data_IF_741946586496
#
_entry.id   IF_741946586496
#
_cell.length_a   1.000
_cell.length_b   1.000
_cell.length_c   1.000
_cell.angle_alpha   90.00
_cell.angle_beta   90.00
_cell.angle_gamma   90.00
#
_symmetry.space_group_name_H-M   'P 1'
#
loop_
_entity.id
_entity.type
_entity.pdbx_description
1 polymer ?
#
# COMPACT_ATOMS: atom_id res chain seq x y z
N UNK A 1 14.05 6.49 0.66
CA UNK A 1 15.52 6.60 1.29
C UNK A 1 15.54 5.05 1.56
N UNK A 2 14.29 4.20 1.91
CA UNK A 2 14.37 2.70 2.68
C UNK A 2 14.44 1.85 1.67
N UNK A 3 14.17 2.54 0.34
CA UNK A 3 14.28 1.15 -0.90
C UNK A 3 16.10 1.10 -1.11
N UNK A 4 16.99 2.00 -1.19
CA UNK A 4 18.14 2.49 -1.41
C UNK A 4 19.10 2.10 -0.40
N UNK A 5 19.02 1.97 1.01
CA UNK A 5 19.58 1.15 2.01
C UNK A 5 19.03 -0.02 2.35
N UNK A 6 18.19 -0.62 2.09
CA UNK A 6 17.43 -2.41 1.64
C UNK A 6 18.22 -2.74 0.78
N UNK A 7 18.28 -2.18 -0.60
CA UNK A 7 18.99 -2.53 -1.80
C UNK A 7 20.21 -2.84 -1.31
N UNK A 8 20.73 -1.79 -0.61
CA UNK A 8 21.84 -1.86 -0.71
C UNK A 8 22.54 -3.26 0.32
N UNK A 9 22.01 -3.31 1.27
CA UNK A 9 22.38 -4.35 2.56
C UNK A 9 22.06 -6.07 1.91
N UNK A 10 20.48 -5.91 0.73
CA UNK A 10 20.55 -7.24 0.03
C UNK A 10 22.03 -7.26 -0.90
N UNK A 11 21.93 -6.14 -1.38
CA UNK A 11 22.88 -6.71 -2.54
C UNK A 11 24.48 -6.85 -2.03
N UNK A 12 25.39 -6.65 -1.56
CA UNK A 12 26.23 -7.34 -0.16
C UNK A 12 25.65 -8.53 0.37
N UNK A 13 24.86 -8.40 0.81
CA UNK A 13 24.01 -10.01 1.75
C UNK A 13 24.15 -11.09 0.49
N UNK A 14 23.76 -11.27 -0.63
CA UNK A 14 23.36 -11.96 -1.35
C UNK A 14 24.74 -12.40 -2.10
N UNK A 15 25.62 -11.60 -2.23
CA UNK A 15 27.37 -11.45 -2.92
C UNK A 15 26.84 -11.37 -4.44
N UNK A 16 26.11 -10.53 -4.95
CA UNK A 16 25.77 -10.49 -6.24
C UNK A 16 27.75 -9.44 -6.36
N UNK A 17 27.30 -9.90 -8.34
CA UNK A 17 28.99 -9.16 -8.72
C UNK A 17 29.27 -7.85 -7.92
N UNK A 18 30.53 -7.69 -7.80
CA UNK A 18 30.99 -6.58 -7.00
C UNK A 18 31.56 -5.38 -7.81
N UNK A 19 30.87 -5.21 -8.57
CA UNK A 19 31.41 -4.49 -10.20
C UNK A 19 30.07 -2.80 -9.35
N UNK A 20 30.71 -1.74 -9.71
CA UNK A 20 29.83 -0.58 -9.62
C UNK A 20 28.54 -0.77 -10.58
N UNK A 21 29.26 -0.56 -11.76
CA UNK A 21 27.78 -0.92 -12.59
C UNK A 21 26.84 -1.67 -11.99
N UNK A 22 27.30 -3.13 -12.05
CA UNK A 22 26.15 -3.82 -11.07
C UNK A 22 25.51 -3.54 -10.18
N UNK A 23 26.37 -2.77 -9.29
CA UNK A 23 25.40 -1.88 -8.14
C UNK A 23 24.35 -1.12 -8.46
N UNK A 24 24.81 -0.18 -9.17
CA UNK A 24 23.96 0.97 -9.67
C UNK A 24 22.40 0.53 -10.29
N UNK A 25 22.89 -0.77 -11.36
CA UNK A 25 22.06 -1.19 -12.37
C UNK A 25 20.72 -2.04 -11.22
N UNK A 26 21.28 -2.42 -10.06
CA UNK A 26 20.76 -3.57 -9.74
C UNK A 26 19.72 -2.93 -8.34
N UNK A 27 20.20 -1.47 -8.19
CA UNK A 27 19.82 -0.51 -6.98
C UNK A 27 18.38 0.30 -7.84
N UNK A 28 18.62 0.59 -9.47
CA UNK A 28 17.55 1.50 -10.25
C UNK A 28 16.57 0.34 -10.81
N UNK A 29 16.97 -0.95 -10.85
CA UNK A 29 15.78 -2.16 -10.86
C UNK A 29 14.99 -2.16 -9.61
N UNK A 30 15.59 -2.10 -8.76
CA UNK A 30 15.08 -2.05 -7.06
C UNK A 30 14.26 -1.06 -6.83
N UNK A 31 14.14 0.26 -7.19
CA UNK A 31 13.78 1.58 -7.26
C UNK A 31 12.91 1.48 -7.97
N UNK A 32 13.03 1.35 -9.29
CA UNK A 32 11.93 1.35 -10.01
C UNK A 32 10.68 0.31 -9.78
N UNK A 33 10.73 -1.08 -9.88
CA UNK A 33 9.95 -1.94 -9.26
C UNK A 33 9.26 -1.29 -8.11
N UNK A 34 10.17 -0.65 -7.30
CA UNK A 34 8.90 -0.41 -5.54
C UNK A 34 8.04 1.27 -6.09
N UNK A 35 8.65 1.67 -6.60
CA UNK A 35 7.63 2.60 -7.72
C UNK A 35 6.51 1.82 -8.48
N UNK A 36 6.89 1.24 -8.96
CA UNK A 36 5.56 0.55 -9.68
C UNK A 36 4.58 -0.05 -8.89
N UNK A 37 5.45 -0.74 -8.11
CA UNK A 37 4.28 -1.92 -7.05
C UNK A 37 3.03 -0.95 -5.97
N UNK A 38 4.03 0.47 -5.49
CA UNK A 38 3.90 1.11 -4.43
C UNK A 38 2.35 1.92 -5.32
N UNK A 39 2.27 2.67 -6.88
CA UNK A 39 1.01 2.49 -7.77
C UNK A 39 0.38 1.29 -7.91
N UNK A 40 0.62 0.19 -7.71
CA UNK A 40 -0.37 -0.45 -7.88
C UNK A 40 -1.40 -1.11 -6.68
N UNK A 41 -0.54 -1.06 -5.20
CA UNK A 41 -1.44 -1.28 -4.61
C UNK A 41 -2.46 0.34 -4.44
N UNK A 42 -1.76 1.62 -4.78
CA UNK A 42 -2.43 3.00 -4.69
C UNK A 42 -3.84 2.76 -5.24
N UNK A 43 -3.90 2.16 -6.51
CA UNK A 43 -5.28 1.82 -7.63
C UNK A 43 -6.17 0.70 -6.61
N UNK A 44 -5.54 0.15 -5.81
CA UNK A 44 -6.83 -1.28 -4.71
C UNK A 44 -7.19 -0.11 -3.69
N UNK A 45 -6.84 1.35 -3.30
CA UNK A 45 -6.69 2.14 -1.97
C UNK A 45 -8.05 2.96 -2.65
N UNK A 46 -7.84 2.98 -4.22
CA UNK A 46 -8.76 4.52 -4.45
C UNK A 46 -10.13 3.67 -4.77
N UNK A 47 -10.43 2.58 -4.72
CA UNK A 47 -11.29 1.40 -5.66
C UNK A 47 -12.10 1.31 -4.20
N UNK A 48 -11.33 0.82 -3.03
CA UNK A 48 -11.54 -0.08 -1.81
C UNK A 48 -12.52 0.80 -1.21
N UNK A 49 -13.88 0.53 -0.37
CA UNK A 49 -14.11 1.29 0.76
C UNK A 49 -13.40 1.19 1.95
N UNK A 50 -13.17 -0.15 2.31
CA UNK A 50 -12.81 -0.43 3.76
C UNK A 50 -11.20 -0.77 3.48
N UNK A 51 -10.24 -0.28 4.67
CA UNK A 51 -8.70 -0.53 4.82
C UNK A 51 -8.34 -2.17 4.96
N UNK A 52 -9.45 -2.87 5.36
CA UNK A 52 -9.25 -4.11 5.53
C UNK A 52 -9.36 -4.94 4.37
N UNK A 53 -10.26 -4.39 3.31
CA UNK A 53 -10.44 -5.13 2.06
C UNK A 53 -9.31 -4.44 0.72
N UNK A 54 -8.72 -3.86 1.43
CA UNK A 54 -6.99 -3.19 0.57
C UNK A 54 -6.27 -4.27 0.96
N UNK A 55 -6.45 -4.49 2.12
CA UNK A 55 -5.51 -5.29 2.64
C UNK A 55 -5.42 -6.76 1.89
N UNK A 56 -6.19 -7.28 2.42
CA UNK A 56 -6.75 -8.65 1.93
C UNK A 56 -6.22 -8.59 0.44
N UNK A 57 -6.88 -7.84 -0.32
CA UNK A 57 -6.64 -7.99 -1.92
C UNK A 57 -5.41 -7.52 -1.94
N UNK A 58 -4.64 -6.92 -1.76
CA UNK A 58 -3.16 -6.71 -2.09
C UNK A 58 -2.22 -7.93 -1.29
N UNK A 59 -2.71 -8.66 -0.38
CA UNK A 59 -1.98 -9.76 -0.21
C UNK A 59 -1.75 -10.71 -1.27
N UNK A 60 -3.24 -10.97 -1.46
CA UNK A 60 -3.75 -12.01 -2.63
C UNK A 60 -2.91 -11.64 -4.41
N UNK A 61 -3.24 -10.60 -4.50
CA UNK A 61 -2.65 -10.08 -5.99
C UNK A 61 -0.79 -10.20 -5.23
N UNK A 62 -0.28 -9.77 -4.52
CA UNK A 62 1.46 -10.03 -4.31
C UNK A 62 2.16 -11.32 -4.19
N UNK A 63 0.87 -12.42 -3.32
CA UNK A 63 0.83 -13.64 -3.39
C UNK A 63 0.68 -14.37 -4.80
N UNK A 64 -0.18 -14.10 -5.49
CA UNK A 64 -0.21 -14.32 -7.06
C UNK A 64 0.98 -14.22 -8.03
N UNK A 65 1.44 -12.59 -7.65
CA UNK A 65 3.08 -11.73 -8.61
C UNK A 65 4.18 -12.99 -8.19
N UNK A 66 4.43 -13.09 -6.96
CA UNK A 66 5.05 -14.32 -6.52
C UNK A 66 4.93 -15.53 -6.60
N UNK A 67 3.69 -15.86 -7.15
CA UNK A 67 3.90 -17.52 -7.89
C UNK A 67 4.14 -17.56 -9.35
N UNK A 68 3.84 -16.49 -10.12
CA UNK A 68 3.97 -16.47 -11.48
C UNK A 68 5.50 -15.77 -11.58
N UNK A 69 5.97 -15.43 -10.76
CA UNK A 69 7.35 -14.27 -11.33
C UNK A 69 8.56 -15.19 -12.06
N UNK A 70 8.35 -16.39 -11.86
CA UNK A 70 9.75 -17.08 -12.71
C UNK A 70 10.37 -17.55 -11.34
N UNK A 71 9.66 -17.34 -10.09
CA UNK A 71 11.18 -18.00 -8.90
C UNK A 71 10.42 -19.40 -8.70
N UNK A 72 9.66 -19.24 -8.20
CA UNK A 72 8.41 -20.47 -7.55
C UNK A 72 8.65 -21.54 -8.57
N UNK A 73 7.59 -21.08 -9.84
CA UNK A 73 7.22 -21.96 -10.84
C UNK A 73 8.48 -21.34 -12.51
N UNK A 74 9.46 -22.78 -12.63
CA UNK A 74 10.13 -21.44 -13.58
C UNK A 74 9.41 -21.41 -15.19
N UNK A 75 9.75 -20.40 -15.88
CA UNK A 75 8.74 -19.61 -16.78
C UNK A 75 8.68 -20.82 -18.11
N UNK A 76 9.80 -22.11 -17.93
CA UNK A 76 9.49 -22.69 -19.34
C UNK A 76 8.70 -23.91 -18.74
N UNK A 77 8.36 -23.79 -17.34
CA UNK A 77 7.13 -25.41 -16.99
C UNK A 77 6.30 -24.24 -17.06
N UNK A 78 5.84 -23.52 -17.10
CA UNK A 78 4.27 -22.39 -17.25
C UNK A 78 3.64 -23.23 -18.58
N UNK A 79 2.72 -23.63 -18.24
CA UNK A 79 1.24 -23.90 -19.98
C UNK A 79 0.69 -22.69 -20.20
N UNK A 80 0.97 -23.05 -21.50
CA UNK A 80 1.19 -21.97 -22.79
C UNK A 80 -0.16 -21.31 -22.60
N UNK A 81 -1.69 -21.64 -21.76
CA UNK A 81 -2.55 -20.98 -21.53
C UNK A 81 -2.13 -19.91 -20.36
N UNK A 82 -1.47 -19.89 -19.48
CA UNK A 82 -1.08 -19.25 -18.55
C UNK A 82 0.26 -18.59 -18.49
N UNK A 83 0.78 -18.56 -19.74
CA UNK A 83 2.12 -17.67 -20.40
C UNK A 83 1.55 -15.91 -20.16
N UNK A 84 0.67 -15.69 -20.06
CA UNK A 84 0.28 -14.33 -20.82
C UNK A 84 0.26 -13.64 -19.36
N UNK A 85 -0.10 -14.29 -18.23
CA UNK A 85 0.24 -14.10 -16.52
C UNK A 85 1.76 -13.85 -16.44
N UNK A 86 2.57 -14.30 -16.81
CA UNK A 86 4.02 -14.53 -16.72
C UNK A 86 4.46 -13.33 -17.67
N UNK A 87 3.88 -12.84 -18.69
CA UNK A 87 4.54 -11.76 -19.67
C UNK A 87 4.19 -10.43 -19.25
N UNK A 88 2.45 -10.43 -18.31
CA UNK A 88 1.90 -9.14 -17.82
C UNK A 88 2.20 -8.95 -16.78
N UNK A 89 2.90 -9.86 -15.28
CA UNK A 89 3.36 -10.06 -14.50
C UNK A 89 5.09 -9.07 -14.04
N UNK A 90 4.59 -7.96 -13.57
CA UNK A 90 5.80 -6.83 -13.40
C UNK A 90 6.93 -7.42 -12.09
N UNK A 91 6.64 -7.66 -11.13
CA UNK A 91 7.55 -9.03 -10.26
C UNK A 91 8.99 -9.76 -11.55
N UNK A 92 8.19 -10.54 -12.59
CA UNK A 92 8.25 -11.22 -13.50
C UNK A 92 9.56 -10.60 -14.31
N UNK A 93 9.17 -9.37 -15.00
CA UNK A 93 10.32 -8.86 -15.28
C UNK A 93 11.43 -7.87 -14.72
N UNK A 94 11.25 -7.50 -13.36
CA UNK A 94 11.85 -7.14 -12.47
C UNK A 94 13.04 -8.42 -12.06
N UNK A 95 12.91 -9.15 -11.65
CA UNK A 95 13.18 -10.61 -11.10
C UNK A 95 14.28 -10.93 -12.43
N UNK A 96 13.64 -11.17 -13.62
CA UNK A 96 14.34 -11.67 -14.92
C UNK A 96 15.06 -10.72 -15.63
N UNK A 97 15.16 -9.55 -15.15
CA UNK A 97 16.02 -8.59 -15.36
C UNK A 97 17.53 -8.55 -14.32
N UNK A 98 17.40 -8.62 -12.88
CA UNK A 98 18.17 -8.74 -12.34
C UNK A 98 18.80 -10.44 -12.36
N UNK A 99 18.00 -11.27 -12.81
CA UNK A 99 19.04 -12.32 -12.97
C UNK A 99 20.06 -12.63 -14.35
N UNK A 100 19.10 -11.70 -14.97
CA UNK A 100 19.96 -11.67 -16.81
C UNK A 100 21.06 -10.98 -16.41
N UNK A 101 21.31 -9.71 -16.27
CA UNK A 101 21.83 -9.17 -15.35
C UNK A 101 23.40 -9.37 -14.58
N UNK A 102 23.22 -10.26 -13.26
CA UNK A 102 23.54 -11.07 -13.04
C UNK A 102 24.63 -12.03 -13.85
N UNK A 103 24.00 -13.09 -14.33
CA UNK A 103 24.48 -13.86 -15.06
C UNK A 103 25.25 -13.57 -16.21
N UNK A 104 24.71 -12.40 -16.56
CA UNK A 104 25.46 -11.77 -18.05
C UNK A 104 26.81 -10.66 -17.73
N UNK A 105 26.90 -10.47 -16.13
CA UNK A 105 28.14 -10.17 -15.69
C UNK A 105 29.34 -10.76 -15.94
N UNK A 106 30.33 -9.33 -15.83
CA UNK A 106 32.44 -9.94 -15.66
C UNK A 106 32.23 -11.30 -14.72
N UNK A 107 31.37 -11.46 -13.96
CA UNK A 107 31.35 -12.57 -12.98
C UNK A 107 31.68 -13.84 -13.38
N UNK A 108 31.09 -14.67 -14.80
CA UNK A 108 30.20 -15.21 -15.32
C UNK A 108 31.06 -15.36 -16.54
N UNK A 109 31.54 -16.49 -17.61
CA UNK A 109 31.44 -16.74 -18.67
C UNK A 109 30.19 -16.76 -19.48
N UNK A 110 30.57 -16.85 -20.66
CA UNK A 110 29.16 -16.92 -21.45
C UNK A 110 28.85 -18.07 -21.43
N UNK A 111 29.46 -19.35 -21.31
CA UNK A 111 28.62 -20.95 -21.83
C UNK A 111 28.29 -20.81 -19.78
N UNK A 112 28.47 -20.81 -18.74
CA UNK A 112 28.12 -21.20 -17.50
C UNK A 112 26.92 -19.86 -17.41
N UNK A 113 26.94 -18.54 -17.68
CA UNK A 113 25.87 -17.94 -17.99
C UNK A 113 24.43 -18.37 -19.01
N UNK A 114 24.90 -18.80 -19.80
CA UNK A 114 23.40 -19.52 -20.62
C UNK A 114 23.36 -20.85 -19.70
N UNK A 115 24.13 -21.51 -19.60
CA UNK A 115 23.76 -23.28 -18.43
C UNK A 115 22.63 -22.68 -17.40
N UNK A 116 23.54 -21.43 -16.53
CA UNK A 116 22.61 -21.44 -15.74
C UNK A 116 21.33 -20.28 -15.81
N UNK A 117 20.96 -19.75 -16.77
CA UNK A 117 19.73 -19.12 -17.38
C UNK A 117 18.91 -20.58 -18.25
N UNK A 118 19.47 -21.07 -18.95
CA UNK A 118 18.67 -22.17 -19.12
C UNK A 118 18.09 -23.58 -18.15
N UNK A 119 18.83 -23.66 -17.11
CA UNK A 119 18.79 -24.41 -16.08
C UNK A 119 17.30 -23.85 -15.08
N UNK A 120 17.45 -22.69 -14.78
CA UNK A 120 16.65 -21.42 -14.53
C UNK A 120 15.60 -21.72 -15.16
N UNK A 121 15.20 -21.69 -16.54
CA UNK A 121 14.17 -21.66 -17.28
C UNK A 121 13.95 -20.64 -18.22
N UNK A 122 14.71 -19.25 -17.99
CA UNK A 122 14.74 -18.24 -18.24
C UNK A 122 15.26 -18.37 -20.01
N UNK A 123 14.43 -18.85 -20.77
CA UNK A 123 14.75 -18.89 -21.95
C UNK A 123 13.74 -17.97 -23.03
N UNK A 124 14.50 -17.50 -23.75
CA UNK A 124 13.44 -16.69 -24.71
C UNK A 124 12.79 -17.18 -25.67
N UNK A 125 11.52 -17.00 -26.05
CA UNK A 125 10.66 -17.65 -27.17
C UNK A 125 10.86 -18.64 -28.38
N UNK A 126 12.10 -18.60 -28.79
CA UNK A 126 12.85 -18.91 -29.71
C UNK A 126 13.75 -19.65 -28.76
N UNK A 127 13.62 -20.39 -27.61
CA UNK A 127 14.16 -21.61 -26.90
C UNK A 127 15.91 -21.05 -26.83
N UNK A 128 16.74 -20.05 -26.91
CA UNK A 128 17.86 -19.32 -26.28
C UNK A 128 17.56 -18.53 -24.97
N UNK A 129 18.91 -18.64 -24.13
CA UNK A 129 18.71 -17.84 -23.02
C UNK A 129 18.70 -16.44 -23.52
N UNK A 130 18.01 -15.50 -22.12
CA UNK A 130 17.99 -14.29 -22.14
C UNK A 130 19.24 -13.66 -22.39
N UNK A 131 19.45 -12.51 -23.71
CA UNK A 131 20.48 -11.83 -23.97
C UNK A 131 20.95 -10.78 -22.92
N UNK A 132 21.97 -9.81 -22.56
CA UNK A 132 21.90 -8.63 -21.75
C UNK A 132 21.12 -7.76 -22.49
N UNK A 133 20.18 -7.42 -23.32
CA UNK A 133 19.36 -7.00 -23.68
C UNK A 133 17.93 -7.00 -23.53
N UNK A 134 17.94 -7.81 -22.68
CA UNK A 134 16.80 -7.92 -22.03
C UNK A 134 16.21 -7.19 -20.31
N UNK A 135 17.48 -6.73 -20.71
CA UNK A 135 17.63 -6.07 -18.63
C UNK A 135 17.08 -4.11 -19.41
N UNK A 136 17.53 -3.71 -20.43
CA UNK A 136 16.55 -2.33 -20.73
C UNK A 136 15.11 -2.17 -20.97
N UNK A 137 14.92 -3.64 -21.91
CA UNK A 137 13.15 -4.14 -22.61
C UNK A 137 12.52 -4.07 -20.63
N UNK A 138 13.26 -4.39 -19.54
CA UNK A 138 12.53 -4.86 -18.51
C UNK A 138 12.33 -3.25 -17.79
N UNK A 139 13.26 -2.45 -17.84
CA UNK A 139 13.11 -0.86 -17.27
C UNK A 139 11.96 -0.55 -18.34
N UNK A 140 12.47 -0.65 -19.41
CA UNK A 140 11.54 0.06 -20.28
C UNK A 140 9.44 -0.09 -19.90
N UNK A 141 9.24 -1.95 -19.81
CA UNK A 141 8.27 -2.22 -19.45
C UNK A 141 7.68 -1.48 -18.27
N UNK A 142 8.72 -1.77 -17.19
CA UNK A 142 8.28 -0.99 -15.63
C UNK A 142 8.03 0.33 -16.06
N UNK A 143 8.59 1.15 -16.54
CA UNK A 143 8.20 2.64 -16.52
C UNK A 143 7.05 2.78 -17.57
N UNK A 144 6.69 2.04 -18.62
CA UNK A 144 5.41 1.98 -19.63
C UNK A 144 4.41 1.79 -18.29
N UNK A 145 4.46 1.00 -17.77
CA UNK A 145 3.20 0.51 -16.24
C UNK A 145 2.95 1.07 -15.52
N UNK A 146 4.44 1.75 -14.61
CA UNK A 146 4.08 2.80 -13.93
C UNK A 146 3.12 4.04 -14.30
N UNK A 147 3.70 4.26 -15.49
CA UNK A 147 2.44 5.41 -16.45
C UNK A 147 1.32 5.24 -16.49
N UNK A 148 1.05 3.52 -17.07
CA UNK A 148 0.03 3.31 -17.32
C UNK A 148 -0.96 3.78 -15.41
N UNK A 149 -0.33 3.10 -14.74
CA UNK A 149 -0.71 2.83 -12.83
C UNK A 149 -1.36 4.01 -12.59
N UNK A 150 -0.29 4.83 -13.30
CA UNK A 150 -0.48 6.12 -12.28
C UNK A 150 -2.09 6.86 -13.15
N UNK A 151 -1.99 6.50 -14.42
CA UNK A 151 -2.87 7.36 -15.36
C UNK A 151 -4.48 6.50 -14.26
N UNK A 152 -4.48 5.43 -14.46
CA UNK A 152 -5.17 4.67 -13.85
C UNK A 152 -5.99 4.96 -12.29
N UNK A 153 -4.96 5.27 -11.83
CA UNK A 153 -5.04 5.49 -10.10
C UNK A 153 -5.91 7.41 -10.48
N UNK A 154 -5.63 7.85 -11.30
CA UNK A 154 -5.56 9.55 -11.70
C UNK A 154 -6.94 9.20 -12.10
N UNK A 155 -7.73 8.63 -13.18
CA UNK A 155 -8.75 8.14 -13.29
C UNK A 155 -9.68 7.74 -11.95
N UNK A 156 -9.46 6.81 -11.66
CA UNK A 156 -10.05 5.82 -10.14
C UNK A 156 -10.17 7.03 -9.56
N UNK A 157 -9.43 7.94 -9.08
CA UNK A 157 -9.64 9.17 -7.86
C UNK A 157 -10.99 10.31 -8.28
N UNK A 158 -11.10 10.39 -9.82
CA UNK A 158 -12.19 11.32 -10.73
C UNK A 158 -13.31 10.85 -10.34
N UNK A 159 -13.29 9.36 -11.11
CA UNK A 159 -14.39 8.96 -11.40
C UNK A 159 -15.25 7.93 -10.37
N UNK A 160 -14.19 7.75 -9.48
CA UNK A 160 -14.05 6.83 -7.96
C UNK A 160 -14.36 7.44 -6.59
N UNK A 161 -15.75 8.47 -6.73
CA UNK A 161 -15.54 8.97 -5.34
C UNK A 161 -16.00 8.33 -4.30
N UNK A 162 -14.99 7.51 -3.13
CA UNK A 162 -15.93 6.70 -2.07
C UNK A 162 -16.66 8.00 -1.86
N UNK A 163 -17.98 7.55 -2.11
CA UNK A 163 -18.86 8.21 -1.37
C UNK A 163 -18.89 9.05 0.32
N UNK A 164 -18.81 10.13 0.21
CA UNK A 164 -18.86 10.66 1.65
C UNK A 164 -19.58 10.49 2.93
N UNK A 165 -20.47 9.40 2.96
CA UNK A 165 -21.18 8.17 3.62
C UNK A 165 -20.18 7.62 4.69
N UNK A 166 -18.86 7.38 4.24
CA UNK A 166 -18.08 6.63 4.96
C UNK A 166 -17.56 7.17 6.45
N UNK A 167 -17.72 8.36 6.91
CA UNK A 167 -17.82 9.45 7.11
C UNK A 167 -19.01 9.58 8.36
N UNK A 168 -19.10 8.58 9.04
CA UNK A 168 -20.38 8.53 10.10
C UNK A 168 -21.17 10.28 10.04
N UNK A 169 -22.28 9.97 8.97
CA UNK A 169 -23.28 10.89 9.25
C UNK A 169 -23.57 11.33 10.56
N UNK A 170 -23.09 12.14 11.63
CA UNK A 170 -23.37 13.04 12.53
C UNK A 170 -25.34 13.34 12.61
N UNK A 171 -25.77 12.73 12.81
CA UNK A 171 -27.44 12.89 12.01
C UNK A 171 -27.36 14.63 12.65
N UNK A 172 -27.36 15.31 12.22
CA UNK A 172 -27.50 16.87 12.54
C UNK A 172 -29.17 17.00 12.36
N UNK A 173 -29.62 17.04 12.85
CA UNK A 173 -31.16 16.72 13.52
C UNK A 173 -31.77 17.91 12.32
N UNK A 174 -32.59 17.64 11.32
CA UNK A 174 -33.70 18.10 10.46
C UNK A 174 -33.03 20.32 10.35
N UNK A 175 -31.84 20.43 9.60
CA UNK A 175 -32.11 21.66 9.27
C UNK A 175 -32.21 21.61 7.80
N UNK A 176 -34.00 22.20 7.52
CA UNK A 176 -33.89 22.11 6.40
C UNK A 176 -32.98 23.44 5.61
N UNK A 177 -32.86 22.42 4.27
CA UNK A 177 -31.95 23.32 3.56
C UNK A 177 -32.57 24.36 2.97
N UNK A 178 -33.11 26.14 3.36
CA UNK A 178 -33.33 26.58 3.07
C UNK A 178 -32.28 27.09 1.94
N UNK A 179 -32.76 27.26 0.47
CA UNK A 179 -31.94 27.26 -0.51
C UNK A 179 -32.29 29.14 -0.83
N UNK A 180 -30.70 29.65 -0.28
CA UNK A 180 -30.70 31.39 -0.96
C UNK A 180 -29.58 31.88 -0.88
N UNK A 181 -28.41 31.71 -1.85
CA UNK A 181 -26.95 32.00 -1.95
C UNK A 181 -27.08 33.38 -1.81
N UNK A 182 -26.10 33.73 -1.00
CA UNK A 182 -25.74 34.83 -0.76
C UNK A 182 -26.04 36.15 0.65
N UNK A 183 -26.18 35.04 1.79
CA UNK A 183 -25.97 35.51 2.66
C UNK A 183 -25.36 34.78 3.88
N UNK A 184 -24.62 35.29 4.36
CA UNK A 184 -23.25 34.76 5.36
C UNK A 184 -24.52 34.22 6.34
N UNK A 185 -24.08 32.72 6.84
CA UNK A 185 -25.30 32.47 7.76
C UNK A 185 -24.81 32.76 8.99
N UNK A 186 -25.30 33.98 9.87
CA UNK A 186 -24.90 34.04 11.46
C UNK A 186 -25.69 33.35 11.92
N UNK A 187 -25.22 31.74 12.01
CA UNK A 187 -25.15 30.94 12.81
C UNK A 187 -25.26 31.62 14.52
N UNK A 188 -26.53 31.83 15.20
CA UNK A 188 -26.93 32.81 17.00
C UNK A 188 -26.50 31.46 17.70
N UNK A 189 -24.91 31.31 17.88
CA UNK A 189 -24.68 30.75 18.64
C UNK A 189 -24.99 30.93 19.97
N UNK A 190 -25.81 30.22 20.90
CA UNK A 190 -26.35 30.67 21.92
C UNK A 190 -24.46 30.24 23.13
N UNK A 191 -24.31 30.80 23.56
CA UNK A 191 -22.79 30.11 24.23
C UNK A 191 -23.12 28.94 25.52
N UNK A 192 -22.77 28.11 24.84
CA UNK A 192 -23.10 26.99 26.35
C UNK A 192 -21.76 26.29 26.75
N UNK A 193 -21.96 26.51 27.87
CA UNK A 193 -20.76 25.51 28.71
C UNK A 193 -21.01 24.57 28.97
N UNK A 194 -20.29 23.56 28.66
CA UNK A 194 -21.05 22.05 29.04
C UNK A 194 -19.92 21.61 30.04
N UNK A 195 -20.73 21.10 31.26
CA UNK A 195 -19.93 20.69 32.46
C UNK A 195 -20.23 19.30 32.53
N UNK A 196 -19.52 18.01 32.82
CA UNK A 196 -19.87 17.11 33.33
C UNK A 196 -18.61 16.49 34.57
N UNK A 197 -19.54 15.66 35.26
CA UNK A 197 -19.17 15.46 36.99
C UNK A 197 -19.31 13.79 36.70
N UNK A 198 -18.26 13.16 36.97
CA UNK A 198 -18.14 11.80 37.91
C UNK A 198 -18.61 11.04 36.54
N UNK A 199 -18.29 10.91 35.79
CA UNK A 199 -18.64 10.23 34.12
C UNK A 199 -17.56 8.85 34.88
N UNK A 200 -18.57 7.68 34.33
CA UNK A 200 -17.41 6.16 34.61
C UNK A 200 -18.13 5.36 33.70
N UNK A 201 -17.79 4.88 32.57
CA UNK A 201 -17.85 3.94 31.94
C UNK A 201 -17.23 2.32 32.18
N UNK A 202 -18.78 1.56 32.17
CA UNK A 202 -18.41 0.08 32.55
C UNK A 202 -18.14 -0.96 31.33
N UNK A 203 -17.61 -1.02 31.14
CA UNK A 203 -17.53 -2.68 29.70
C UNK A 203 -17.31 -3.89 29.89
N UNK A 204 -18.55 -4.62 29.35
CA UNK A 204 -18.23 -6.23 29.97
C UNK A 204 -17.15 -6.80 29.15
N UNK A 205 -15.97 -7.68 29.21
CA UNK A 205 -14.72 -7.83 28.78
C UNK A 205 -15.43 -8.64 27.89
N UNK A 206 -14.69 -9.09 27.02
CA UNK A 206 -15.17 -10.32 26.04
C UNK A 206 -15.03 -11.94 25.99
N UNK A 207 -14.05 -12.00 26.63
CA UNK A 207 -13.51 -13.28 27.07
C UNK A 207 -13.79 -13.65 28.94
N UNK A 208 -14.31 -12.48 29.86
CA UNK A 208 -14.91 -13.03 31.34
C UNK A 208 -16.17 -12.27 31.55
N UNK A 209 -17.18 -12.94 32.27
CA UNK A 209 -18.33 -11.80 32.44
C UNK A 209 -18.03 -10.97 33.82
N UNK A 210 -17.11 -10.49 33.63
CA UNK A 210 -16.76 -9.33 34.41
C UNK A 210 -16.39 -7.66 33.65
N UNK A 211 -17.36 -7.10 34.77
CA UNK A 211 -17.39 -5.59 34.64
C UNK A 211 -15.90 -5.10 34.49
N UNK A 212 -15.21 -4.67 33.91
CA UNK A 212 -14.11 -3.70 33.14
C UNK A 212 -14.72 -2.08 33.16
N UNK A 213 -14.17 -1.34 34.65
CA UNK A 213 -14.45 0.26 34.72
C UNK A 213 -13.34 0.70 33.62
N UNK A 214 -13.73 1.24 32.18
CA UNK A 214 -12.64 2.18 31.74
C UNK A 214 -12.81 3.49 32.25
N UNK A 215 -13.46 3.84 32.39
CA UNK A 215 -13.33 5.36 32.95
C UNK A 215 -13.55 5.45 34.23
N UNK A 216 -13.15 6.34 35.27
CA UNK A 216 -13.13 6.67 36.65
C UNK A 216 -13.39 7.81 37.04
N UNK A 217 -14.60 8.36 37.47
CA UNK A 217 -14.69 9.63 38.09
C UNK A 217 -13.96 10.81 36.78
N UNK A 218 -14.46 10.57 35.92
CA UNK A 218 -14.14 12.02 34.82
C UNK A 218 -14.58 12.98 34.79
N UNK A 219 -13.87 14.30 35.38
CA UNK A 219 -14.93 15.41 35.45
C UNK A 219 -13.80 16.34 34.49
N UNK A 220 -14.85 17.70 34.26
CA UNK A 220 -14.34 18.48 33.08
C UNK A 220 -15.37 19.24 32.62
N UNK A 221 -15.05 20.30 31.79
CA UNK A 221 -15.77 21.58 31.52
C UNK A 221 -15.33 22.07 30.38
N UNK A 222 -15.91 22.14 29.20
CA UNK A 222 -15.63 23.37 28.37
C UNK A 222 -16.62 24.35 28.00
N UNK A 223 -15.92 25.30 28.08
CA UNK A 223 -15.99 26.85 27.75
C UNK A 223 -16.47 26.91 26.48
N UNK A 224 -17.30 28.08 26.29
CA UNK A 224 -17.53 28.39 24.90
C UNK A 224 -16.50 29.27 24.51
N UNK A 225 -16.26 29.44 23.41
CA UNK A 225 -14.86 30.23 22.46
C UNK A 225 -14.06 29.80 22.71
N UNK A 226 -13.29 28.79 23.35
CA UNK A 226 -12.29 28.02 23.73
C UNK A 226 -12.15 26.82 23.14
N UNK A 227 -11.27 26.39 22.54
CA UNK A 227 -10.16 25.09 22.08
C UNK A 227 -9.90 24.43 22.84
N UNK A 228 -10.57 23.43 23.82
CA UNK A 228 -10.28 22.12 24.40
C UNK A 228 -9.39 21.11 23.44
N UNK A 229 -7.95 20.67 23.44
CA UNK A 229 -7.54 19.70 23.49
C UNK A 229 -7.52 18.63 23.94
N UNK A 230 -8.01 17.42 23.68
CA UNK A 230 -7.81 16.02 24.69
C UNK A 230 -7.15 14.82 24.16
N UNK A 231 -5.99 15.11 25.53
CA UNK A 231 -4.67 14.24 24.82
C UNK A 231 -4.60 13.37 25.96
N UNK A 232 -4.09 11.96 25.65
CA UNK A 232 -3.82 10.94 26.24
C UNK A 232 -3.17 9.94 25.45
N UNK A 233 -2.85 8.80 26.11
CA UNK A 233 -2.17 7.77 25.16
C UNK A 233 -2.98 6.82 24.83
N UNK A 234 -2.55 6.42 23.83
CA UNK A 234 -2.85 5.54 23.06
C UNK A 234 -3.88 4.39 23.99
N UNK A 235 -5.08 4.26 23.82
CA UNK A 235 -5.82 3.49 24.80
C UNK A 235 -6.73 4.20 25.76
N UNK A 236 -6.24 5.13 25.91
CA UNK A 236 -6.79 6.33 26.89
C UNK A 236 -8.63 6.41 27.25
N UNK A 237 -8.98 6.04 26.73
CA UNK A 237 -10.21 6.08 26.45
C UNK A 237 -11.04 7.18 25.75
N UNK A 238 -10.40 7.88 25.09
CA UNK A 238 -10.56 9.21 24.69
C UNK A 238 -12.02 9.39 23.88
N UNK A 239 -12.05 7.99 22.94
CA UNK A 239 -13.17 8.23 21.93
C UNK A 239 -14.00 7.51 22.70
N UNK A 240 -14.34 7.08 23.55
CA UNK A 240 -15.26 6.35 24.72
C UNK A 240 -15.88 7.79 25.35
N UNK A 241 -15.21 9.01 25.65
CA UNK A 241 -15.27 10.15 26.43
C UNK A 241 -16.16 11.04 25.79
N UNK A 242 -15.89 11.32 24.46
CA UNK A 242 -16.70 12.41 22.99
C UNK A 242 -18.05 11.18 22.88
N UNK A 243 -18.05 9.83 22.70
CA UNK A 243 -19.26 9.33 22.37
C UNK A 243 -20.41 9.48 23.93
N UNK A 244 -19.77 9.44 24.88
CA UNK A 244 -20.99 9.50 26.04
C UNK A 244 -21.17 10.96 26.17
N UNK A 245 -20.79 12.37 25.53
CA UNK A 245 -20.70 13.60 25.74
C UNK A 245 -22.16 14.43 24.53
N UNK A 246 -22.05 13.25 23.61
CA UNK A 246 -23.48 13.43 22.40
C UNK A 246 -24.59 12.51 22.59
N UNK A 247 -24.50 11.79 23.28
CA UNK A 247 -26.24 11.03 23.56
C UNK A 247 -26.60 11.91 25.01
#
# INVERSE_FOLDING_TARGET
>A
MDCAAFGTILYFMVGLNPSAESFFVFLALIFTFSVLMSEFLFIFATISKTKENVQVISACLVFFFILFCGFIIPPNVIPTYYTWIYWWNPLAWAYRAVIVHEYRSSGYTEDEGDFNLSFAGFIDPQGRPFGAEWVPYSFIYMVIHTILTMVISALGLTYVRPSADAYAEVPVGNLEPTANSNTSVRIDFKPVTLTFEDICYDVKASTSNEQLRLLHDVNGVFKTGRMCALMGSSGAGKLQENLNLLL
#
